data_IF_041155217265
#
_entry.id   IF_041155217265
#
_cell.length_a   1.000
_cell.length_b   1.000
_cell.length_c   1.000
_cell.angle_alpha   90.00
_cell.angle_beta   90.00
_cell.angle_gamma   90.00
#
_symmetry.space_group_name_H-M   'P 1'
#
loop_
_entity.id
_entity.type
_entity.pdbx_description
1 polymer ?
#
# COMPACT_ATOMS: atom_id res chain seq x y z
N UNK A 1 22.00 -2.46 72.69
CA UNK A 1 20.26 -2.29 72.92
C UNK A 1 19.82 -1.31 71.65
N UNK A 2 19.79 -0.13 72.21
CA UNK A 2 19.03 0.95 71.19
C UNK A 2 19.78 1.01 69.92
N UNK A 3 21.23 0.98 69.72
CA UNK A 3 21.78 0.58 68.38
C UNK A 3 21.39 -0.85 67.56
N UNK A 4 21.54 -1.67 68.58
CA UNK A 4 20.77 -3.10 68.01
C UNK A 4 19.78 -2.90 67.25
N UNK A 5 18.59 -2.46 68.22
CA UNK A 5 17.30 -1.86 67.35
C UNK A 5 17.04 -1.60 66.59
N UNK A 6 17.97 -0.47 66.63
CA UNK A 6 17.92 0.60 64.94
C UNK A 6 18.59 -0.05 63.44
N UNK A 7 19.45 -1.01 64.26
CA UNK A 7 20.26 -1.74 62.86
C UNK A 7 19.60 -3.00 62.23
N UNK A 8 18.69 -3.29 63.62
CA UNK A 8 17.48 -4.86 63.03
C UNK A 8 16.91 -3.69 62.39
N UNK A 9 16.15 -2.86 62.43
CA UNK A 9 15.23 -2.44 62.50
C UNK A 9 16.03 -1.90 60.59
N UNK A 10 16.44 -1.17 60.27
CA UNK A 10 17.44 -1.29 59.00
C UNK A 10 17.15 -2.41 57.85
N UNK A 11 18.33 -3.06 58.58
CA UNK A 11 18.45 -4.58 57.99
C UNK A 11 16.66 -5.06 57.72
N UNK A 12 15.62 -5.50 58.50
CA UNK A 12 14.48 -5.48 57.97
C UNK A 12 14.17 -4.73 57.02
N UNK A 13 14.04 -3.70 56.95
CA UNK A 13 13.28 -2.39 55.67
C UNK A 13 14.10 -2.65 54.43
N UNK A 14 15.44 -2.65 54.41
CA UNK A 14 16.36 -2.87 53.43
C UNK A 14 15.91 -3.78 52.59
N UNK A 15 15.98 -5.28 53.36
CA UNK A 15 15.52 -6.81 53.13
C UNK A 15 14.22 -6.45 52.39
N UNK A 16 12.83 -6.24 52.65
CA UNK A 16 11.88 -5.58 52.15
C UNK A 16 11.66 -4.86 51.08
N UNK A 17 12.96 -3.92 51.10
CA UNK A 17 12.63 -3.04 50.08
C UNK A 17 13.80 -3.65 48.62
N UNK A 18 14.77 -4.64 48.88
CA UNK A 18 15.58 -5.58 47.96
C UNK A 18 14.50 -6.81 47.27
N UNK A 19 13.92 -7.20 47.97
CA UNK A 19 12.81 -8.04 47.75
C UNK A 19 11.89 -7.78 46.21
N UNK A 20 11.89 -8.77 45.47
CA UNK A 20 11.05 -8.31 44.08
C UNK A 20 9.66 -8.64 44.36
N UNK A 21 9.05 -8.89 45.41
CA UNK A 21 7.42 -8.67 45.84
C UNK A 21 7.13 -7.56 46.28
N UNK A 22 5.70 -7.81 46.38
CA UNK A 22 5.00 -6.20 46.88
C UNK A 22 5.62 -5.81 48.01
N UNK A 23 6.16 -4.78 48.82
CA UNK A 23 6.45 -4.04 49.46
C UNK A 23 4.99 -4.17 50.70
N UNK A 24 5.02 -4.65 51.84
CA UNK A 24 3.11 -4.45 52.33
C UNK A 24 2.96 -3.09 52.83
N UNK A 25 1.97 -2.41 52.97
CA UNK A 25 1.44 -1.06 53.98
C UNK A 25 2.11 -0.96 55.57
N UNK A 26 2.25 -2.49 55.42
CA UNK A 26 2.52 -2.82 57.10
C UNK A 26 3.54 -2.93 57.29
N UNK A 27 4.38 -2.94 56.58
CA UNK A 27 5.90 -3.52 56.38
C UNK A 27 6.78 -1.75 56.92
N UNK A 28 6.13 -1.06 56.17
CA UNK A 28 6.12 0.48 55.93
C UNK A 28 5.92 1.23 57.47
N UNK A 29 4.70 0.46 57.72
CA UNK A 29 4.35 1.20 59.28
C UNK A 29 4.92 0.67 60.05
N UNK A 30 5.46 -0.73 60.56
CA UNK A 30 5.64 -1.10 61.14
C UNK A 30 7.46 -0.08 61.41
N UNK A 31 8.12 -0.05 60.21
CA UNK A 31 9.39 0.68 60.46
C UNK A 31 9.09 2.08 60.35
N UNK A 32 7.71 2.56 60.83
CA UNK A 32 7.20 4.58 61.22
C UNK A 32 7.30 4.10 62.29
N UNK A 33 6.42 2.87 63.08
CA UNK A 33 6.29 3.14 64.42
C UNK A 33 8.05 3.14 65.30
N UNK A 34 9.08 2.40 64.82
CA UNK A 34 10.35 2.24 64.90
C UNK A 34 10.72 3.82 65.17
N UNK A 35 10.77 4.23 64.04
CA UNK A 35 11.16 5.78 63.67
C UNK A 35 10.94 6.76 64.69
N UNK A 36 9.44 6.74 64.47
CA UNK A 36 8.64 7.57 65.44
C UNK A 36 8.64 7.43 67.07
N UNK A 37 8.87 5.95 67.54
CA UNK A 37 9.36 5.61 68.69
C UNK A 37 10.79 6.28 69.55
N UNK A 38 11.72 6.16 68.25
CA UNK A 38 13.23 6.86 68.37
C UNK A 38 13.37 8.36 68.60
N UNK A 39 12.07 8.60 67.70
CA UNK A 39 12.36 10.13 67.51
C UNK A 39 11.16 10.61 68.96
N UNK A 40 10.60 10.21 69.35
CA UNK A 40 10.12 10.22 70.80
C UNK A 40 10.92 10.66 71.82
N UNK A 41 11.92 9.66 71.77
CA UNK A 41 13.25 9.27 72.57
C UNK A 41 14.57 10.48 72.61
N UNK A 42 14.55 11.19 71.43
CA UNK A 42 15.25 11.81 71.92
C UNK A 42 15.75 13.15 72.10
N UNK A 43 14.74 13.40 73.11
CA UNK A 43 15.45 14.24 73.99
C UNK A 43 16.04 13.45 75.20
N UNK A 44 16.24 12.72 75.29
CA UNK A 44 17.62 11.25 76.07
C UNK A 44 18.39 11.69 75.41
N UNK A 45 18.58 11.99 74.08
CA UNK A 45 20.03 11.46 73.88
C UNK A 45 20.84 12.65 73.85
N UNK A 46 20.77 13.77 75.05
CA UNK A 46 21.79 14.41 75.58
C UNK A 46 22.51 13.97 76.95
N UNK A 47 21.81 12.48 76.81
CA UNK A 47 22.61 11.43 78.06
C UNK A 47 23.14 10.34 77.17
N UNK A 48 22.83 10.11 75.95
CA UNK A 48 23.45 9.03 75.12
C UNK A 48 24.28 9.47 73.90
N UNK A 49 25.17 10.20 73.97
CA UNK A 49 25.66 11.43 72.51
C UNK A 49 25.95 10.32 71.41
N UNK A 50 26.62 8.77 72.08
CA UNK A 50 27.10 8.24 70.85
C UNK A 50 26.39 7.34 70.66
N UNK A 51 24.77 6.87 71.32
CA UNK A 51 23.91 6.10 70.58
C UNK A 51 23.02 6.91 68.82
N UNK A 52 22.92 5.98 68.45
CA UNK A 52 22.17 5.65 66.95
C UNK A 52 21.10 6.39 67.11
N UNK A 53 20.88 7.57 66.25
CA UNK A 53 19.54 8.48 66.51
C UNK A 53 18.43 8.51 65.36
N UNK A 54 17.40 8.89 65.61
CA UNK A 54 16.07 8.46 64.50
C UNK A 54 16.40 9.61 62.91
N UNK A 55 17.15 10.34 62.89
CA UNK A 55 17.99 10.43 61.94
C UNK A 55 18.42 9.19 60.67
N UNK A 56 19.04 8.51 61.85
CA UNK A 56 19.55 7.60 60.76
C UNK A 56 18.84 6.58 60.34
N UNK A 57 17.60 6.34 60.63
CA UNK A 57 16.68 5.64 60.08
C UNK A 57 15.94 6.37 59.18
N UNK A 58 15.52 7.47 59.25
CA UNK A 58 14.69 8.86 57.98
C UNK A 58 16.10 8.71 57.28
N UNK A 59 17.47 8.69 57.43
CA UNK A 59 18.66 8.44 56.37
C UNK A 59 18.49 7.34 55.34
N UNK A 60 18.17 6.69 56.23
CA UNK A 60 18.25 4.56 55.66
C UNK A 60 16.72 4.75 54.53
N UNK A 61 16.21 5.33 54.45
CA UNK A 61 14.41 5.24 54.28
C UNK A 61 15.08 6.77 52.36
N UNK A 62 15.76 7.18 53.04
CA UNK A 62 16.18 8.07 51.87
C UNK A 62 17.40 8.01 50.88
N UNK A 63 18.57 6.93 51.63
CA UNK A 63 19.16 6.27 50.99
C UNK A 63 18.51 4.89 49.87
N UNK A 64 17.33 4.60 50.46
CA UNK A 64 17.04 3.48 49.76
C UNK A 64 15.84 3.82 48.88
N UNK A 65 15.31 5.23 48.74
CA UNK A 65 14.35 5.83 47.87
C UNK A 65 15.36 6.00 46.42
N UNK A 66 16.84 6.41 46.81
CA UNK A 66 17.44 6.96 45.79
C UNK A 66 17.75 5.72 45.20
N UNK A 67 17.69 4.56 45.45
CA UNK A 67 18.44 3.15 44.89
C UNK A 67 17.05 2.66 44.23
N UNK A 68 15.76 2.95 44.73
CA UNK A 68 15.06 2.46 43.43
C UNK A 68 14.80 3.35 42.77
N UNK A 69 14.92 4.48 42.99
CA UNK A 69 15.00 5.39 41.86
C UNK A 69 16.07 4.80 40.46
N UNK A 70 17.49 4.90 40.94
CA UNK A 70 18.33 4.54 39.93
C UNK A 70 18.43 2.62 39.73
N UNK A 71 17.46 1.65 39.81
CA UNK A 71 17.17 0.36 39.40
C UNK A 71 15.91 1.13 38.67
N UNK A 72 15.16 1.53 38.56
CA UNK A 72 14.08 2.53 37.63
C UNK A 72 15.11 2.74 36.43
N UNK A 73 15.70 3.26 36.44
CA UNK A 73 16.85 4.23 35.30
C UNK A 73 17.43 2.97 34.96
N UNK A 74 17.74 2.03 35.00
CA UNK A 74 18.79 1.10 34.75
C UNK A 74 17.31 0.12 33.80
N UNK A 75 16.56 -0.38 34.47
CA UNK A 75 15.50 -0.98 34.07
C UNK A 75 14.39 -0.63 33.60
N UNK A 76 13.89 0.65 32.73
CA UNK A 76 13.40 1.15 32.14
C UNK A 76 12.38 -0.06 30.51
N UNK A 77 12.71 -0.86 30.68
CA UNK A 77 12.22 -1.51 29.38
C UNK A 77 11.13 -2.64 30.20
N UNK A 78 11.95 -2.97 31.35
CA UNK A 78 11.35 -3.94 32.57
C UNK A 78 9.90 -3.68 33.25
N UNK A 79 8.66 -3.61 32.83
CA UNK A 79 7.17 -3.31 33.37
C UNK A 79 7.08 -3.85 34.62
N UNK A 80 7.58 -4.91 34.90
CA UNK A 80 7.77 -5.64 36.29
C UNK A 80 8.05 -4.64 37.46
N UNK A 81 9.80 -4.55 36.88
CA UNK A 81 10.66 -3.73 37.97
C UNK A 81 10.32 -2.66 38.18
N UNK A 82 9.70 -1.74 36.88
CA UNK A 82 9.04 -0.61 37.08
C UNK A 82 7.92 -0.62 38.43
N UNK A 83 6.75 -1.43 37.72
CA UNK A 83 5.44 -0.99 38.60
C UNK A 83 6.02 -1.55 40.30
N UNK A 84 7.05 -2.57 40.13
CA UNK A 84 7.23 -3.18 41.74
C UNK A 84 8.31 -1.35 42.48
N UNK A 85 8.74 -1.38 41.73
CA UNK A 85 9.71 0.24 42.63
C UNK A 85 8.59 1.40 42.79
N UNK A 86 7.78 1.69 41.62
CA UNK A 86 6.46 2.27 41.58
C UNK A 86 5.50 2.47 42.77
N UNK A 87 5.09 1.48 43.14
CA UNK A 87 4.87 0.85 44.05
C UNK A 87 5.39 0.90 45.75
N UNK A 88 6.61 0.54 45.52
CA UNK A 88 7.60 0.60 47.11
C UNK A 88 7.47 2.54 47.17
N UNK A 89 8.01 2.86 45.94
CA UNK A 89 8.03 4.27 46.11
C UNK A 89 6.54 5.39 46.58
N UNK A 90 5.77 4.92 46.00
CA UNK A 90 4.57 5.42 46.84
C UNK A 90 3.70 5.46 48.11
N UNK A 91 3.94 3.62 48.16
CA UNK A 91 3.72 3.50 49.93
C UNK A 91 4.87 4.39 50.92
N UNK A 92 6.29 4.37 50.02
CA UNK A 92 7.14 5.54 51.25
C UNK A 92 6.41 7.01 51.24
N UNK A 93 6.12 7.31 50.03
CA UNK A 93 5.77 8.85 50.31
C UNK A 93 4.41 8.83 50.89
N UNK A 94 3.50 8.29 51.04
CA UNK A 94 2.49 7.82 52.08
C UNK A 94 2.64 7.88 53.30
N UNK A 95 3.47 6.88 53.70
CA UNK A 95 4.09 6.58 55.11
C UNK A 95 5.19 8.28 56.00
N UNK A 96 5.88 8.33 55.24
CA UNK A 96 6.61 9.45 55.06
C UNK A 96 6.89 10.43 54.13
N UNK A 97 5.73 11.21 53.93
CA UNK A 97 4.99 12.63 53.66
C UNK A 97 6.63 13.27 52.81
N UNK A 98 7.51 13.56 53.92
CA UNK A 98 8.88 14.24 53.34
C UNK A 98 9.63 13.56 52.09
N UNK A 99 9.31 12.07 51.16
CA UNK A 99 9.83 11.44 50.41
C UNK A 99 8.51 11.52 49.22
N UNK A 100 7.98 11.63 49.33
CA UNK A 100 6.35 11.89 48.28
C UNK A 100 6.66 12.90 47.07
N UNK A 101 7.57 13.99 47.23
CA UNK A 101 8.64 14.44 46.14
C UNK A 101 8.87 13.06 45.06
N UNK A 102 9.69 12.60 45.75
CA UNK A 102 10.75 10.98 45.07
C UNK A 102 9.88 10.68 44.25
N UNK A 103 8.78 10.15 45.07
CA UNK A 103 7.86 9.66 43.91
C UNK A 103 7.23 9.98 42.67
N UNK A 104 7.19 11.43 42.71
CA UNK A 104 6.32 12.28 42.04
C UNK A 104 7.70 12.50 40.66
N UNK A 105 8.74 13.06 41.21
CA UNK A 105 9.83 13.14 40.22
C UNK A 105 10.07 11.57 39.06
N UNK A 106 10.16 10.25 40.04
CA UNK A 106 10.24 9.27 39.28
C UNK A 106 9.06 9.00 38.40
N UNK A 107 7.98 9.11 38.71
CA UNK A 107 7.02 9.17 37.87
C UNK A 107 6.56 10.64 36.39
N UNK A 108 7.25 11.63 36.53
CA UNK A 108 7.82 13.14 35.84
C UNK A 108 8.56 12.07 34.97
N UNK A 109 9.95 11.20 35.87
CA UNK A 109 10.43 11.23 34.92
C UNK A 109 10.59 9.77 33.90
N UNK A 110 9.88 8.98 33.85
CA UNK A 110 9.08 8.09 33.31
C UNK A 110 8.05 8.54 32.01
N UNK A 111 6.83 9.57 32.44
CA UNK A 111 6.23 10.39 31.61
C UNK A 111 7.43 10.77 30.55
N UNK A 112 8.54 11.75 30.90
CA UNK A 112 8.74 12.12 29.64
C UNK A 112 9.43 11.05 28.82
N UNK A 113 10.08 10.45 29.25
CA UNK A 113 10.66 8.93 28.64
C UNK A 113 9.40 8.59 28.13
N UNK A 114 8.56 8.36 28.06
CA UNK A 114 7.51 7.64 27.43
C UNK A 114 6.73 8.75 26.47
N UNK A 115 6.50 9.32 26.82
CA UNK A 115 6.66 10.63 25.94
C UNK A 115 7.50 10.81 24.68
N UNK A 116 8.90 10.57 24.79
CA UNK A 116 10.18 10.10 23.36
C UNK A 116 9.42 8.73 22.94
N UNK A 117 8.36 8.09 23.66
CA UNK A 117 8.27 6.80 22.49
C UNK A 117 7.11 7.27 21.69
N UNK A 118 6.22 8.28 22.47
CA UNK A 118 4.99 8.64 21.26
C UNK A 118 5.65 9.44 20.39
N UNK A 119 6.45 10.48 20.66
CA UNK A 119 6.77 11.63 19.72
C UNK A 119 7.99 10.60 18.43
N UNK A 120 8.76 9.78 18.81
CA UNK A 120 9.63 8.72 17.64
C UNK A 120 7.85 7.93 16.65
N UNK A 121 6.96 7.33 17.64
CA UNK A 121 6.01 6.67 17.11
C UNK A 121 5.56 7.84 16.07
N UNK A 122 5.48 9.17 16.27
CA UNK A 122 4.61 10.21 15.26
C UNK A 122 5.41 10.20 14.22
N UNK A 123 6.84 10.72 14.60
CA UNK A 123 7.76 11.33 13.33
C UNK A 123 7.89 9.69 12.20
N UNK A 124 7.92 8.51 12.57
CA UNK A 124 7.60 6.94 12.55
C UNK A 124 6.78 7.02 10.93
N UNK A 125 5.48 7.67 11.26
CA UNK A 125 4.15 7.85 10.90
C UNK A 125 4.28 9.25 9.16
N UNK A 126 5.35 9.95 9.18
CA UNK A 126 5.67 11.25 8.76
C UNK A 126 6.28 10.67 7.57
N UNK A 127 7.34 9.33 7.88
CA UNK A 127 8.43 8.58 6.84
C UNK A 127 8.11 7.22 6.41
N UNK A 128 6.66 6.86 6.54
CA UNK A 128 6.36 5.92 6.41
C UNK A 128 7.13 4.38 6.92
N UNK A 129 7.36 4.67 8.29
CA UNK A 129 8.31 3.69 8.76
C UNK A 129 7.59 2.42 9.81
N UNK A 130 6.60 1.91 9.57
CA UNK A 130 5.80 1.18 10.03
C UNK A 130 6.55 0.02 10.88
N UNK A 131 7.29 -0.63 10.93
CA UNK A 131 8.11 -1.30 11.98
C UNK A 131 8.82 -0.58 13.12
N UNK A 132 9.46 0.30 13.08
CA UNK A 132 9.59 1.35 13.71
C UNK A 132 8.46 1.45 14.96
N UNK A 133 7.58 1.99 14.23
CA UNK A 133 6.12 2.53 14.57
C UNK A 133 5.27 1.88 15.69
N UNK A 134 5.77 0.12 15.00
CA UNK A 134 5.58 -0.89 16.12
C UNK A 134 6.08 -1.06 16.97
N UNK A 135 7.25 -0.99 17.13
CA UNK A 135 7.68 -1.10 18.12
C UNK A 135 7.70 -0.13 19.30
N UNK A 136 7.62 1.03 18.66
CA UNK A 136 7.60 2.36 19.93
C UNK A 136 6.18 1.79 20.15
N UNK A 137 5.12 1.64 19.81
CA UNK A 137 3.88 0.65 20.16
C UNK A 137 3.92 -0.52 20.85
N UNK A 138 4.51 -1.38 20.84
CA UNK A 138 4.86 -2.33 21.65
C UNK A 138 5.44 -1.93 23.12
N UNK A 139 6.48 -1.21 23.32
CA UNK A 139 6.93 -0.66 24.28
C UNK A 139 5.86 -0.13 25.11
N UNK A 140 5.05 1.45 24.21
CA UNK A 140 3.80 1.68 25.34
C UNK A 140 3.10 0.48 25.44
N UNK A 141 2.95 -0.43 24.62
CA UNK A 141 1.87 -1.54 25.29
C UNK A 141 2.59 -2.51 26.75
N UNK A 142 3.69 -2.25 26.72
CA UNK A 142 3.93 -3.70 27.81
C UNK A 142 3.50 -2.41 28.91
N UNK A 143 4.02 -0.90 29.39
CA UNK A 143 3.66 -0.38 30.48
C UNK A 143 2.61 -0.28 30.33
N UNK A 144 1.57 -0.77 30.18
CA UNK A 144 0.19 -0.35 30.69
C UNK A 144 -0.60 -0.67 31.75
N UNK A 145 0.09 -1.38 32.11
CA UNK A 145 0.02 -1.72 34.28
C UNK A 145 0.13 -0.25 34.75
N UNK A 146 1.37 0.08 34.33
CA UNK A 146 1.71 1.47 35.16
C UNK A 146 0.84 2.82 35.23
N UNK A 147 -0.25 2.19 34.48
CA UNK A 147 -1.09 3.37 34.56
C UNK A 147 -1.65 4.11 35.18
N UNK A 148 -2.06 3.14 36.83
CA UNK A 148 -2.52 3.80 37.94
C UNK A 148 -1.29 4.79 38.80
N UNK A 149 -0.05 4.57 38.29
CA UNK A 149 0.65 5.35 38.47
C UNK A 149 0.58 6.96 37.82
N UNK A 150 0.50 6.57 36.71
CA UNK A 150 0.76 7.59 35.07
C UNK A 150 -0.36 8.59 35.04
N UNK A 151 -1.49 8.09 35.04
CA UNK A 151 -2.87 8.95 34.90
C UNK A 151 -3.04 9.86 34.75
N UNK A 152 -2.45 10.67 35.66
CA UNK A 152 -2.24 12.67 36.08
C UNK A 152 -1.46 13.11 35.38
N UNK A 153 -0.12 11.98 34.98
CA UNK A 153 0.89 12.73 34.01
C UNK A 153 0.72 12.03 32.39
N UNK A 154 0.67 11.55 32.45
CA UNK A 154 0.71 10.64 31.17
C UNK A 154 -0.50 9.34 30.52
N UNK A 155 -1.26 9.85 30.10
CA UNK A 155 -2.51 8.12 30.02
C UNK A 155 -1.76 7.83 28.59
N UNK A 156 -1.55 6.18 28.91
CA UNK A 156 -0.60 5.89 28.10
C UNK A 156 -1.80 4.86 27.30
N UNK A 157 -2.88 4.90 27.75
CA UNK A 157 -4.06 4.29 26.92
C UNK A 157 -4.93 4.97 25.74
N UNK A 158 -5.12 6.50 26.33
CA UNK A 158 -5.05 7.49 25.08
C UNK A 158 -4.23 8.27 24.10
N UNK A 159 -3.14 7.79 24.66
CA UNK A 159 -2.01 7.79 23.87
C UNK A 159 -1.57 6.84 22.98
N UNK A 160 -1.87 5.56 22.75
CA UNK A 160 -2.12 4.26 21.99
C UNK A 160 -3.24 4.52 21.06
N UNK A 161 -4.43 5.11 21.53
CA UNK A 161 -5.33 5.48 20.84
C UNK A 161 -5.19 6.89 19.97
N UNK A 162 -4.60 7.58 20.19
CA UNK A 162 -4.10 8.56 19.36
C UNK A 162 -3.57 8.18 18.23
N UNK A 163 -2.78 7.32 18.22
CA UNK A 163 -1.54 6.96 17.86
C UNK A 163 -2.22 5.97 16.85
N UNK A 164 -3.49 5.26 17.62
CA UNK A 164 -3.96 4.68 16.64
C UNK A 164 -5.23 5.06 15.62
N UNK A 165 -5.32 6.43 15.76
CA UNK A 165 -6.09 7.27 15.03
C UNK A 165 -5.23 8.03 13.90
N UNK A 166 -4.06 8.04 14.43
CA UNK A 166 -3.27 9.35 13.33
C UNK A 166 -2.78 7.76 12.48
N UNK A 167 -2.46 6.74 12.54
CA UNK A 167 -2.30 5.73 12.04
C UNK A 167 -3.35 5.93 10.56
N UNK A 168 -4.81 4.90 11.13
CA UNK A 168 -5.59 5.39 10.04
C UNK A 168 -5.71 6.30 9.65
N UNK A 169 -5.78 7.58 10.31
CA UNK A 169 -6.16 8.91 9.48
C UNK A 169 -4.94 9.11 7.81
N UNK A 170 -3.35 8.67 8.18
CA UNK A 170 -2.52 8.47 7.42
C UNK A 170 -2.64 7.77 6.48
N UNK A 171 -3.44 6.68 6.59
CA UNK A 171 -3.26 5.77 5.82
C UNK A 171 -4.57 5.80 4.87
N UNK A 172 -5.75 6.73 5.73
CA UNK A 172 -6.60 6.66 4.46
C UNK A 172 -6.55 8.14 3.52
N UNK A 173 -5.84 9.22 3.94
CA UNK A 173 -5.02 10.30 3.22
C UNK A 173 -4.21 9.24 1.71
N UNK A 174 -3.26 8.83 2.34
CA UNK A 174 -3.19 7.71 1.02
C UNK A 174 -3.48 7.00 -0.27
N UNK A 175 -4.62 6.23 0.96
CA UNK A 175 -5.60 5.82 -0.42
C UNK A 175 -6.70 7.18 -0.74
N UNK A 176 -6.96 8.07 -0.45
CA UNK A 176 -7.77 9.32 -0.74
C UNK A 176 -7.31 9.55 -1.88
N UNK A 177 -5.56 9.96 -2.10
CA UNK A 177 -4.95 10.52 -2.79
C UNK A 177 -5.23 9.68 -4.43
N UNK A 178 -5.02 7.92 -4.16
CA UNK A 178 -4.82 7.13 -4.76
C UNK A 178 -6.28 6.87 -5.53
N UNK A 179 -7.26 7.09 -4.78
CA UNK A 179 -8.40 7.26 -5.30
C UNK A 179 -9.14 8.38 -6.39
N UNK A 180 -8.34 9.68 -5.51
CA UNK A 180 -8.52 10.54 -6.48
C UNK A 180 -8.26 10.86 -7.81
N UNK A 181 -6.81 10.11 -8.08
CA UNK A 181 -6.61 9.78 -9.09
C UNK A 181 -7.13 9.12 -10.46
N UNK A 182 -7.95 7.54 -9.67
CA UNK A 182 -9.14 6.64 -10.22
C UNK A 182 -9.87 7.45 -10.33
N UNK A 183 -10.60 8.35 -9.41
CA UNK A 183 -11.46 9.43 -9.91
C UNK A 183 -11.87 10.76 -10.67
N UNK A 184 -10.52 10.65 -11.35
CA UNK A 184 -10.69 12.06 -12.24
C UNK A 184 -10.46 10.87 -13.57
N UNK A 185 -9.76 10.15 -13.94
CA UNK A 185 -9.96 9.51 -15.09
C UNK A 185 -11.55 8.57 -15.12
N UNK A 186 -12.29 8.30 -13.91
CA UNK A 186 -13.03 7.67 -14.48
C UNK A 186 -14.50 8.90 -14.33
N UNK A 187 -14.84 9.30 -15.82
CA UNK A 187 -15.93 10.22 -16.08
C UNK A 187 -17.41 9.89 -14.99
N UNK A 188 -18.06 10.52 -14.20
CA UNK A 188 -19.41 10.20 -13.59
C UNK A 188 -20.15 10.75 -14.72
N UNK A 189 -21.20 9.87 -14.89
CA UNK A 189 -22.00 10.27 -16.03
C UNK A 189 -23.48 11.32 -15.46
N UNK A 190 -22.95 12.14 -14.19
CA UNK A 190 -24.42 12.53 -13.63
C UNK A 190 -24.38 13.85 -14.06
N UNK A 191 -23.45 14.71 -14.94
CA UNK A 191 -23.51 15.60 -16.03
C UNK A 191 -24.53 15.73 -17.49
N UNK A 192 -24.65 14.69 -17.71
CA UNK A 192 -25.70 14.46 -19.04
C UNK A 192 -26.76 14.08 -18.67
N UNK A 193 -27.44 15.51 -19.14
CA UNK A 193 -28.82 15.19 -18.51
C UNK A 193 -29.60 15.56 -20.42
N UNK A 194 -29.83 14.13 -20.83
CA UNK A 194 -30.93 14.47 -21.82
C UNK A 194 -30.65 14.35 -23.48
N UNK A 195 -30.71 12.70 -23.67
CA UNK A 195 -30.94 12.42 -24.92
C UNK A 195 -29.99 10.95 -25.79
N UNK A 196 -30.81 10.33 -25.75
CA UNK A 196 -32.00 9.48 -26.28
C UNK A 196 -32.14 8.60 -25.58
N UNK A 197 -33.78 7.48 -25.69
CA UNK A 197 -33.88 6.58 -25.46
C UNK A 197 -33.60 5.54 -26.49
N UNK A 198 -32.77 4.80 -25.67
CA UNK A 198 -32.10 3.00 -26.27
C UNK A 198 -31.41 2.47 -25.25
N UNK A 199 -32.22 1.12 -25.63
CA UNK A 199 -30.84 0.39 -24.47
C UNK A 199 -29.45 0.39 -25.15
N UNK A 200 -28.70 0.93 -24.25
CA UNK A 200 -27.09 1.47 -23.85
C UNK A 200 -26.83 1.28 -22.75
N UNK A 201 -26.14 -0.14 -22.61
CA UNK A 201 -25.00 0.06 -21.10
C UNK A 201 -24.44 1.44 -20.99
N UNK A 202 -24.48 2.05 -20.08
CA UNK A 202 -24.27 3.09 -19.93
C UNK A 202 -22.33 3.62 -20.21
N UNK A 203 -21.98 3.69 -21.16
CA UNK A 203 -19.89 3.58 -20.80
C UNK A 203 -19.72 4.70 -20.70
N UNK A 204 -19.12 4.32 -19.37
CA UNK A 204 -18.70 4.98 -18.38
C UNK A 204 -17.60 5.21 -19.31
N UNK A 205 -17.39 7.10 -19.80
CA UNK A 205 -16.37 7.07 -20.10
C UNK A 205 -14.86 7.48 -19.56
N UNK A 206 -13.77 6.30 -19.97
CA UNK A 206 -12.58 6.31 -19.26
C UNK A 206 -11.41 6.89 -19.80
N UNK A 207 -10.98 7.67 -19.04
CA UNK A 207 -9.30 8.18 -19.61
C UNK A 207 -8.18 7.61 -19.26
N UNK A 208 -7.22 7.75 -19.95
CA UNK A 208 -6.26 7.10 -19.77
C UNK A 208 -5.55 7.88 -18.33
N UNK A 209 -4.50 6.67 -17.86
CA UNK A 209 -4.05 7.48 -16.68
C UNK A 209 -2.63 7.45 -17.31
N UNK A 210 -2.05 8.90 -16.66
CA UNK A 210 -0.57 9.19 -16.87
C UNK A 210 0.27 8.07 -16.25
N UNK A 211 1.47 8.62 -16.54
CA UNK A 211 2.57 8.11 -16.54
C UNK A 211 2.90 8.40 -15.12
N UNK A 212 2.83 9.94 -14.19
CA UNK A 212 3.05 9.94 -12.58
C UNK A 212 1.77 9.26 -11.93
N UNK A 213 0.44 9.77 -11.99
CA UNK A 213 -0.41 8.43 -12.16
C UNK A 213 -0.32 7.27 -11.68
N UNK A 214 0.28 6.43 -12.79
CA UNK A 214 0.13 5.06 -12.25
C UNK A 214 1.53 4.84 -11.12
N UNK A 215 2.64 5.65 -11.26
CA UNK A 215 3.48 5.67 -10.09
C UNK A 215 2.91 6.02 -8.69
N UNK A 216 1.80 7.07 -9.04
CA UNK A 216 1.49 7.02 -8.09
C UNK A 216 0.78 6.29 -6.99
N UNK A 217 -0.15 5.63 -8.01
CA UNK A 217 -0.74 4.51 -7.27
C UNK A 217 0.10 3.22 -6.99
N UNK A 218 1.22 2.97 -7.89
CA UNK A 218 2.07 1.79 -7.35
C UNK A 218 2.93 2.52 -6.22
N UNK A 219 3.26 3.50 -5.89
CA UNK A 219 3.39 3.58 -4.06
C UNK A 219 2.80 3.51 -3.10
N UNK A 220 1.64 4.26 -3.46
CA UNK A 220 0.58 4.20 -2.41
C UNK A 220 -0.10 2.42 -1.68
N UNK A 221 0.28 1.83 -2.75
CA UNK A 221 -0.50 0.08 -3.05
C UNK A 221 0.92 -0.22 -2.39
N UNK A 222 1.80 -0.15 -2.11
CA UNK A 222 3.56 -0.30 -1.41
C UNK A 222 3.58 0.11 -0.61
N UNK A 223 3.27 1.32 -0.19
CA UNK A 223 3.32 1.84 1.67
C UNK A 223 2.34 0.91 2.05
N UNK A 224 0.84 0.86 1.86
CA UNK A 224 -0.26 0.10 2.54
C UNK A 224 0.09 -1.19 2.44
N UNK A 225 0.87 -1.83 1.26
CA UNK A 225 0.49 -3.19 1.70
C UNK A 225 1.56 -3.67 2.68
N UNK A 226 2.80 -2.67 2.80
CA UNK A 226 3.82 -2.66 4.09
C UNK A 226 2.82 -2.67 5.49
N UNK A 227 2.19 -1.70 5.33
CA UNK A 227 1.60 -1.27 6.74
C UNK A 227 0.77 -2.98 6.76
N UNK A 228 -0.20 -3.23 6.30
CA UNK A 228 -0.88 -4.77 6.42
C UNK A 228 0.18 -5.85 6.88
N UNK A 229 1.32 -5.83 6.20
CA UNK A 229 2.10 -6.72 6.64
C UNK A 229 2.73 -6.69 8.11
N UNK A 230 3.55 -5.23 8.29
CA UNK A 230 3.70 -4.73 9.49
C UNK A 230 2.67 -5.33 10.48
N UNK A 231 1.41 -4.88 10.54
CA UNK A 231 0.33 -5.30 11.33
C UNK A 231 -0.15 -6.16 11.56
N UNK A 232 -0.02 -7.07 10.51
CA UNK A 232 -0.87 -8.55 10.18
C UNK A 232 -0.71 -9.01 11.97
N UNK A 233 0.60 -9.12 12.33
CA UNK A 233 0.36 -9.85 13.94
C UNK A 233 -0.53 -9.10 14.82
N UNK A 234 -1.41 -9.45 15.74
CA UNK A 234 -1.28 -8.14 16.84
C UNK A 234 -0.33 -7.97 17.66
N UNK A 235 -0.17 -6.59 18.17
CA UNK A 235 0.36 -5.78 19.43
C UNK A 235 -0.46 -6.54 19.78
N UNK A 236 0.00 -6.35 21.37
CA UNK A 236 -1.30 -7.09 22.50
C UNK A 236 -1.96 -7.41 22.72
N UNK A 237 -2.36 -5.22 22.69
CA UNK A 237 -3.62 -4.94 23.58
C UNK A 237 -3.70 -3.76 22.10
N UNK A 238 -3.49 -3.97 20.91
CA UNK A 238 -3.66 -3.01 19.93
C UNK A 238 -4.10 -3.77 19.06
N UNK A 239 -5.29 -4.10 17.96
CA UNK A 239 -5.44 -5.11 17.02
C UNK A 239 -5.64 -3.67 15.58
N UNK A 240 -4.91 -3.88 14.97
CA UNK A 240 -4.26 -3.24 14.08
C UNK A 240 -5.15 -3.94 12.61
N UNK A 241 -5.02 -4.85 12.61
CA UNK A 241 -4.96 -6.03 11.33
C UNK A 241 -6.21 -5.58 10.66
N UNK A 242 -7.32 -5.46 10.99
CA UNK A 242 -8.86 -5.77 10.65
C UNK A 242 -8.89 -4.57 9.73
N UNK A 243 -8.66 -2.99 11.00
CA UNK A 243 -8.68 -1.61 9.84
C UNK A 243 -7.58 -1.48 8.57
N UNK A 244 -6.48 -1.77 8.92
CA UNK A 244 -5.32 -1.77 8.18
C UNK A 244 -5.93 -2.22 6.49
N UNK A 245 -5.98 -3.47 7.00
CA UNK A 245 -7.13 -4.49 5.59
C UNK A 245 -7.61 -3.96 5.04
N UNK A 246 -8.72 -3.43 5.74
CA UNK A 246 -9.68 -2.75 5.37
C UNK A 246 -9.63 -1.91 3.90
N UNK A 247 -9.15 -1.16 5.15
CA UNK A 247 -8.38 0.43 4.12
C UNK A 247 -7.80 -0.08 2.91
N UNK A 248 -6.80 -0.63 3.09
CA UNK A 248 -5.74 -1.43 1.71
C UNK A 248 -6.66 -2.21 0.73
N UNK A 249 -7.37 -2.90 1.55
CA UNK A 249 -8.69 -3.36 0.54
C UNK A 249 -9.72 -2.77 -0.59
N UNK A 250 -10.00 -1.89 0.34
CA UNK A 250 -10.93 -0.85 -0.10
C UNK A 250 -10.39 0.52 -1.60
N UNK A 251 -8.87 0.28 -1.54
CA UNK A 251 -7.96 1.05 -2.13
C UNK A 251 -7.77 0.17 -3.35
N UNK A 252 -7.65 -1.35 -3.50
CA UNK A 252 -7.64 -2.01 -4.45
C UNK A 252 -8.58 -2.94 -5.19
N UNK A 253 -9.96 -2.47 -4.53
CA UNK A 253 -11.30 -2.69 -5.15
C UNK A 253 -11.16 -1.71 -6.37
N UNK A 254 -10.84 -0.39 -5.99
CA UNK A 254 -11.13 0.26 -6.71
C UNK A 254 -9.88 1.05 -7.87
N UNK A 255 -9.13 -0.08 -7.86
CA UNK A 255 -8.15 -0.05 -8.90
C UNK A 255 -8.18 -1.04 -9.98
N UNK A 256 -8.83 -2.38 -9.43
CA UNK A 256 -9.48 -3.46 -10.09
C UNK A 256 -10.50 -2.71 -10.65
N UNK A 257 -11.32 -2.35 -10.06
CA UNK A 257 -12.35 -1.78 -11.26
C UNK A 257 -12.05 -0.86 -11.96
N UNK A 258 -11.27 0.29 -11.81
CA UNK A 258 -10.77 0.95 -13.10
C UNK A 258 -9.80 0.53 -14.08
N UNK A 259 -9.03 -1.11 -13.73
CA UNK A 259 -8.99 -2.32 -14.36
C UNK A 259 -10.04 -2.82 -15.46
N UNK A 260 -10.80 -3.22 -14.89
CA UNK A 260 -12.10 -4.14 -15.60
C UNK A 260 -13.09 -3.23 -16.73
N UNK A 261 -13.02 -1.82 -16.02
CA UNK A 261 -13.67 -0.54 -16.72
C UNK A 261 -12.46 -0.47 -18.13
N UNK A 262 -11.42 -0.39 -18.25
CA UNK A 262 -10.34 -0.64 -19.48
C UNK A 262 -10.86 -1.56 -20.09
N UNK A 263 -10.94 -3.19 -19.74
CA UNK A 263 -11.64 -3.80 -20.75
C UNK A 263 -12.44 -3.77 -21.36
N UNK A 264 -13.43 -3.24 -20.37
CA UNK A 264 -14.87 -3.14 -20.96
C UNK A 264 -14.36 -1.90 -22.25
N UNK A 265 -13.84 -0.90 -21.90
CA UNK A 265 -13.34 0.16 -22.65
C UNK A 265 -12.90 -0.51 -24.15
N UNK A 266 -12.03 -1.07 -24.30
CA UNK A 266 -11.11 -1.96 -25.34
C UNK A 266 -12.62 -3.18 -25.96
N UNK A 267 -13.38 -3.40 -25.23
CA UNK A 267 -14.26 -4.24 -25.95
C UNK A 267 -14.77 -3.56 -26.51
N UNK A 268 -15.68 -2.72 -26.75
CA UNK A 268 -16.52 -1.16 -26.92
C UNK A 268 -15.70 -0.61 -28.30
N UNK A 269 -14.50 -0.53 -28.22
CA UNK A 269 -13.35 0.22 -29.27
C UNK A 269 -13.23 -0.83 -30.75
N UNK A 270 -13.41 -1.77 -30.20
CA UNK A 270 -13.43 -2.92 -31.34
C UNK A 270 -14.81 -3.02 -32.12
N UNK A 271 -15.88 -2.54 -31.22
CA UNK A 271 -17.06 -3.07 -31.98
C UNK A 271 -17.49 -1.56 -32.76
N UNK A 272 -16.79 -0.60 -32.23
CA UNK A 272 -17.40 0.69 -32.72
C UNK A 272 -16.56 1.32 -34.02
N UNK A 273 -14.94 0.81 -33.81
CA UNK A 273 -13.84 1.06 -34.43
C UNK A 273 -13.37 0.25 -35.38
N UNK A 274 -13.63 -0.90 -35.12
CA UNK A 274 -12.66 -2.18 -35.33
C UNK A 274 -11.03 -2.36 -35.75
N UNK A 275 -10.73 -1.69 -37.09
CA UNK A 275 -9.69 -1.51 -36.97
C UNK A 275 -8.67 -0.41 -36.61
N UNK A 276 -9.72 1.25 -36.62
CA UNK A 276 -8.30 1.81 -36.21
C UNK A 276 -8.37 2.16 -34.54
N UNK A 277 -9.14 0.82 -33.68
CA UNK A 277 -9.18 1.12 -32.88
C UNK A 277 -7.66 0.60 -31.38
N UNK A 278 -6.70 -0.11 -33.42
CA UNK A 278 -5.44 -0.58 -32.05
C UNK A 278 -4.42 0.34 -31.55
N UNK A 279 -4.63 1.28 -31.97
CA UNK A 279 -3.32 2.79 -31.28
C UNK A 279 -4.04 2.66 -29.68
N UNK A 280 -5.51 3.07 -29.92
CA UNK A 280 -6.24 3.26 -28.47
C UNK A 280 -5.84 1.94 -27.62
N UNK A 281 -6.43 0.85 -28.60
CA UNK A 281 -5.94 -0.52 -27.27
C UNK A 281 -4.70 -0.23 -26.61
N UNK A 282 -3.47 -0.26 -27.52
CA UNK A 282 -2.21 -0.51 -27.56
C UNK A 282 -2.17 0.34 -25.54
N UNK A 283 -2.37 1.37 -26.01
CA UNK A 283 -2.33 2.77 -24.59
C UNK A 283 -2.67 1.75 -23.53
N UNK A 284 -4.15 1.67 -23.62
CA UNK A 284 -4.90 0.80 -22.65
C UNK A 284 -4.34 -0.57 -22.01
N UNK A 285 -3.80 -1.05 -22.69
CA UNK A 285 -3.14 -2.64 -22.67
C UNK A 285 -1.70 -1.97 -22.09
N UNK A 286 -0.81 -0.84 -22.07
CA UNK A 286 0.36 -0.78 -21.36
C UNK A 286 -0.85 -0.21 -19.96
N UNK A 287 -1.40 0.50 -19.81
CA UNK A 287 -1.79 0.97 -18.52
C UNK A 287 -1.62 -0.40 -17.77
N UNK A 288 -2.99 -1.57 -18.56
CA UNK A 288 -3.03 -2.90 -17.30
C UNK A 288 -1.61 -3.24 -17.48
N UNK A 289 -1.23 -3.45 -18.02
CA UNK A 289 0.43 -3.87 -17.85
C UNK A 289 0.91 -3.06 -16.56
N UNK A 290 1.52 -1.98 -16.51
CA UNK A 290 1.61 -0.71 -15.48
C UNK A 290 1.11 -1.28 -13.99
N UNK A 291 -0.17 -1.64 -14.11
CA UNK A 291 -1.34 -1.14 -12.95
C UNK A 291 -0.59 -3.03 -12.32
N UNK A 292 -0.49 -3.52 -13.48
CA UNK A 292 -0.49 -5.51 -12.78
C UNK A 292 0.78 -5.43 -12.21
N UNK A 293 1.81 -4.41 -12.02
CA UNK A 293 3.44 -4.71 -11.60
C UNK A 293 2.73 -4.37 -9.85
N UNK A 294 1.82 -4.11 -9.46
CA UNK A 294 1.29 -4.21 -8.24
C UNK A 294 0.64 -5.43 -7.91
N UNK A 295 1.21 -6.32 -7.43
CA UNK A 295 1.00 -8.01 -7.22
C UNK A 295 -0.32 -8.15 -6.71
N UNK A 296 -1.25 -7.16 -5.73
CA UNK A 296 -2.75 -7.87 -5.30
C UNK A 296 -3.65 -7.19 -6.72
N UNK A 297 -3.30 -6.76 -7.51
CA UNK A 297 -4.13 -6.21 -8.40
C UNK A 297 -3.45 -7.32 -9.46
N UNK A 298 -2.35 -7.30 -9.71
CA UNK A 298 -2.12 -8.77 -10.73
C UNK A 298 -3.31 -10.39 -10.48
N UNK A 299 -2.99 -10.30 -9.22
CA UNK A 299 -4.30 -11.29 -8.62
C UNK A 299 -5.30 -11.24 -9.00
N UNK A 300 -6.03 -10.30 -8.50
CA UNK A 300 -7.47 -9.77 -8.42
C UNK A 300 -7.79 -9.46 -10.11
N UNK A 301 -6.97 -9.26 -11.08
CA UNK A 301 -7.46 -8.92 -12.26
C UNK A 301 -7.11 -9.92 -13.39
N UNK A 302 -6.25 -11.00 -13.04
CA UNK A 302 -5.63 -12.12 -13.52
C UNK A 302 -6.15 -13.06 -15.01
N UNK A 303 -7.88 -13.00 -14.52
CA UNK A 303 -8.74 -13.76 -15.43
C UNK A 303 -9.19 -12.68 -16.33
N UNK A 304 -9.44 -11.82 -16.48
CA UNK A 304 -10.30 -10.39 -16.74
C UNK A 304 -9.07 -10.04 -17.30
N UNK A 305 -7.94 -10.17 -17.24
CA UNK A 305 -6.38 -9.45 -18.25
C UNK A 305 -6.44 -10.26 -19.41
N UNK A 306 -6.18 -12.09 -19.09
CA UNK A 306 -6.36 -12.73 -20.09
C UNK A 306 -7.46 -12.94 -21.34
N UNK A 307 -8.49 -13.17 -20.79
CA UNK A 307 -9.88 -12.55 -21.33
C UNK A 307 -10.16 -11.37 -22.47
N UNK A 308 -9.42 -10.20 -22.22
CA UNK A 308 -8.95 -9.19 -22.52
C UNK A 308 -7.92 -9.17 -23.90
N UNK A 309 -6.45 -9.95 -23.27
CA UNK A 309 -5.29 -10.15 -24.37
C UNK A 309 -6.59 -11.26 -25.62
N UNK A 310 -7.21 -12.61 -25.08
CA UNK A 310 -7.51 -13.16 -25.73
C UNK A 310 -8.03 -12.74 -26.60
N UNK A 311 -9.30 -11.90 -26.54
CA UNK A 311 -10.10 -11.47 -27.21
C UNK A 311 -9.28 -10.32 -28.24
N UNK A 312 -8.31 -9.76 -28.61
CA UNK A 312 -7.74 -8.69 -28.96
C UNK A 312 -7.10 -9.87 -29.97
N UNK A 313 -6.31 -10.95 -29.63
CA UNK A 313 -5.74 -11.73 -30.47
C UNK A 313 -6.91 -12.38 -31.06
N UNK A 314 -7.57 -12.83 -30.88
CA UNK A 314 -8.76 -13.76 -31.28
C UNK A 314 -9.34 -12.75 -32.86
N UNK A 315 -9.19 -11.53 -32.63
CA UNK A 315 -9.59 -10.33 -33.57
C UNK A 315 -8.84 -10.22 -35.14
N UNK A 316 -7.27 -10.06 -33.89
CA UNK A 316 -6.14 -10.29 -35.12
C UNK A 316 -6.40 -11.48 -35.67
N UNK A 317 -6.68 -12.80 -35.23
CA UNK A 317 -6.48 -13.96 -35.60
C UNK A 317 -7.35 -14.13 -37.02
N UNK A 318 -8.80 -13.38 -36.85
CA UNK A 318 -9.85 -13.41 -37.68
C UNK A 318 -9.56 -11.81 -38.95
N UNK A 319 -8.56 -11.24 -38.68
CA UNK A 319 -8.11 -10.10 -39.85
C UNK A 319 -7.15 -11.33 -40.71
N UNK A 320 -6.39 -12.30 -39.95
CA UNK A 320 -5.49 -12.81 -40.72
C UNK A 320 -6.15 -14.01 -41.52
N UNK A 321 -7.76 -14.40 -41.27
CA UNK A 321 -8.25 -15.38 -41.96
C UNK A 321 -8.72 -14.67 -43.20
N UNK A 322 -9.15 -13.45 -43.10
CA UNK A 322 -9.92 -12.55 -44.25
C UNK A 322 -8.75 -12.09 -45.11
N UNK A 323 -8.04 -12.59 -45.04
CA UNK A 323 -6.39 -11.97 -45.71
C UNK A 323 -6.28 -13.02 -46.32
N UNK A 324 -6.11 -13.70 -45.91
CA UNK A 324 -6.01 -15.34 -46.35
C UNK A 324 -6.85 -15.94 -47.99
N UNK A 325 -8.61 -15.56 -47.30
CA UNK A 325 -9.31 -15.42 -48.08
C UNK A 325 -9.36 -14.52 -49.04
N UNK A 326 -8.85 -13.12 -48.85
CA UNK A 326 -9.08 -12.18 -50.14
C UNK A 326 -7.75 -12.36 -51.11
N UNK A 327 -6.37 -12.72 -50.57
CA UNK A 327 -4.97 -12.73 -51.84
C UNK A 327 -5.46 -13.95 -52.69
N UNK A 328 -6.23 -15.15 -52.89
CA UNK A 328 -5.89 -15.69 -53.57
C UNK A 328 -7.43 -15.45 -54.74
N UNK A 329 -8.09 -14.34 -54.47
CA UNK A 329 -8.73 -13.33 -55.16
C UNK A 329 -8.02 -12.89 -55.90
N UNK A 330 -7.27 -11.83 -55.51
CA UNK A 330 -6.45 -10.85 -56.31
C UNK A 330 -5.51 -11.74 -57.37
N UNK A 331 -4.79 -12.75 -57.18
CA UNK A 331 -4.02 -13.79 -57.72
C UNK A 331 -4.80 -14.30 -59.33
N UNK A 332 -6.18 -14.20 -58.91
CA UNK A 332 -7.05 -14.96 -59.87
C UNK A 332 -7.60 -13.70 -60.59
N UNK A 333 -7.23 -12.79 -60.04
CA UNK A 333 -8.27 -11.16 -60.72
C UNK A 333 -9.43 -11.34 -60.68
N UNK A 334 -10.13 -11.70 -59.95
CA UNK A 334 -11.69 -12.31 -59.69
C UNK A 334 -11.90 -11.03 -60.07
N UNK A 335 -13.55 -10.57 -60.58
CA UNK A 335 -14.22 -9.54 -60.65
C UNK A 335 -14.73 -9.02 -59.46
N UNK A 336 -14.57 -9.82 -58.51
CA UNK A 336 -14.82 -9.48 -57.24
C UNK A 336 -14.38 -9.15 -55.98
N UNK A 337 -13.19 -9.01 -56.42
CA UNK A 337 -12.12 -8.63 -55.23
C UNK A 337 -12.37 -7.25 -55.10
N UNK A 338 -12.43 -7.43 -53.25
CA UNK A 338 -12.26 -5.78 -52.75
C UNK A 338 -11.31 -5.45 -52.39
N UNK A 339 -10.79 -4.58 -52.97
CA UNK A 339 -9.28 -3.73 -52.49
C UNK A 339 -9.44 -2.79 -51.28
N UNK A 340 -10.77 -2.39 -51.25
CA UNK A 340 -10.50 -1.53 -49.74
C UNK A 340 -10.87 -2.08 -48.43
N UNK A 341 -11.83 -3.65 -48.88
CA UNK A 341 -11.64 -4.79 -47.95
C UNK A 341 -9.66 -5.60 -47.20
N UNK A 342 -9.17 -5.39 -48.70
CA UNK A 342 -7.88 -6.17 -48.32
C UNK A 342 -7.12 -4.72 -47.31
N UNK A 343 -7.47 -3.41 -48.03
CA UNK A 343 -6.62 -2.60 -47.71
C UNK A 343 -6.93 -2.15 -45.69
N UNK A 344 -8.22 -2.36 -45.57
CA UNK A 344 -8.48 -2.35 -44.04
C UNK A 344 -7.78 -3.49 -43.20
N UNK A 345 -7.67 -4.68 -43.70
CA UNK A 345 -7.10 -5.82 -43.02
C UNK A 345 -5.68 -5.64 -43.33
N UNK A 346 -4.90 -5.01 -44.29
CA UNK A 346 -3.42 -4.98 -44.49
C UNK A 346 -3.30 -3.90 -42.90
N UNK A 347 -3.78 -2.57 -43.14
CA UNK A 347 -4.17 -1.74 -42.12
C UNK A 347 -4.14 -2.20 -40.49
N UNK A 348 -5.52 -2.74 -40.62
CA UNK A 348 -5.38 -3.43 -38.94
C UNK A 348 -4.30 -4.51 -38.63
N UNK A 349 -3.43 -4.93 -39.97
CA UNK A 349 -2.32 -6.19 -39.48
C UNK A 349 -0.74 -5.24 -38.74
N UNK A 350 -0.73 -4.43 -39.27
CA UNK A 350 -0.04 -3.00 -39.37
C UNK A 350 0.26 -3.00 -38.10
N UNK A 351 -1.06 -1.84 -37.67
CA UNK A 351 -1.51 -1.62 -36.14
C UNK A 351 -1.23 -2.39 -35.42
N UNK A 352 -1.63 -3.80 -35.37
CA UNK A 352 -1.77 -4.68 -34.65
C UNK A 352 -0.22 -4.90 -34.28
N UNK A 353 0.77 -4.89 -35.28
CA UNK A 353 2.20 -5.12 -34.96
C UNK A 353 2.29 -5.23 -33.44
N UNK A 354 2.47 -4.39 -32.24
CA UNK A 354 2.78 -4.37 -31.01
C UNK A 354 1.91 -5.59 -30.43
N UNK A 355 1.16 -6.28 -30.97
CA UNK A 355 0.93 -7.49 -30.35
C UNK A 355 1.63 -9.10 -30.89
N UNK A 356 2.08 -8.71 -31.47
CA UNK A 356 3.54 -9.74 -32.11
C UNK A 356 4.99 -9.44 -30.86
N UNK A 357 5.12 -7.98 -30.97
CA UNK A 357 6.27 -8.01 -29.99
C UNK A 357 5.66 -8.21 -28.32
N UNK A 358 4.91 -8.69 -27.99
CA UNK A 358 4.45 -9.13 -27.05
C UNK A 358 4.47 -10.25 -26.97
N UNK A 359 4.78 -11.29 -27.32
CA UNK A 359 4.31 -12.47 -27.94
C UNK A 359 5.14 -13.55 -28.52
N UNK A 360 5.68 -14.19 -27.74
CA UNK A 360 6.58 -15.75 -28.84
C UNK A 360 5.74 -16.28 -30.05
N UNK A 361 4.50 -15.64 -30.08
CA UNK A 361 3.70 -16.46 -31.06
C UNK A 361 4.29 -16.13 -32.59
N UNK A 362 5.25 -16.72 -32.96
CA UNK A 362 5.48 -16.62 -34.80
C UNK A 362 4.17 -16.64 -35.85
N UNK A 363 3.25 -15.62 -35.34
CA UNK A 363 2.74 -15.42 -37.05
C UNK A 363 3.86 -15.00 -37.98
N UNK A 364 3.72 -16.30 -38.76
CA UNK A 364 4.83 -16.93 -39.81
C UNK A 364 5.09 -15.34 -40.60
N UNK A 365 5.35 -14.29 -40.61
CA UNK A 365 5.77 -13.29 -41.43
C UNK A 365 4.42 -12.59 -42.49
N UNK A 366 3.54 -13.29 -42.10
CA UNK A 366 2.09 -13.02 -42.94
C UNK A 366 2.20 -11.63 -43.81
N UNK A 367 2.42 -10.46 -43.19
CA UNK A 367 2.26 -8.94 -43.97
C UNK A 367 4.06 -9.25 -45.29
N UNK A 368 4.77 -9.81 -44.91
CA UNK A 368 5.73 -10.22 -45.34
C UNK A 368 4.91 -10.96 -47.05
N UNK A 369 4.20 -12.34 -46.81
CA UNK A 369 3.51 -12.82 -47.21
C UNK A 369 2.47 -12.15 -48.04
N UNK A 370 1.58 -11.65 -47.56
CA UNK A 370 1.07 -10.38 -48.23
C UNK A 370 1.85 -9.79 -49.06
N UNK A 371 3.29 -8.82 -48.84
CA UNK A 371 3.60 -8.02 -49.36
C UNK A 371 4.31 -9.05 -51.01
N UNK A 372 4.99 -10.10 -50.85
CA UNK A 372 5.25 -10.97 -51.47
C UNK A 372 4.30 -11.27 -52.89
N UNK A 373 3.24 -12.00 -52.25
CA UNK A 373 2.26 -11.74 -53.15
C UNK A 373 1.35 -10.13 -53.88
N UNK A 374 1.33 -9.30 -53.00
CA UNK A 374 1.38 -7.87 -54.03
C UNK A 374 2.41 -7.58 -55.04
N UNK A 375 3.60 -8.16 -54.72
CA UNK A 375 4.68 -7.66 -55.62
C UNK A 375 4.78 -9.05 -56.84
N UNK A 376 4.25 -10.17 -56.76
CA UNK A 376 4.08 -10.88 -57.62
C UNK A 376 2.78 -11.10 -58.54
N UNK A 377 1.59 -10.08 -57.91
CA UNK A 377 0.39 -9.69 -58.42
C UNK A 377 0.80 -8.51 -59.76
N UNK A 378 1.89 -7.28 -59.29
CA UNK A 378 2.29 -6.36 -59.61
C UNK A 378 3.31 -6.79 -61.26
N UNK A 379 3.74 -7.81 -60.36
CA UNK A 379 4.45 -8.32 -61.90
C UNK A 379 4.06 -9.41 -62.75
N UNK A 380 2.91 -9.79 -62.73
CA UNK A 380 2.09 -10.79 -63.34
C UNK A 380 1.13 -9.42 -64.50
N UNK A 381 1.17 -8.09 -63.60
CA UNK A 381 -0.06 -7.28 -64.34
C UNK A 381 0.98 -6.60 -65.27
N UNK A 382 2.23 -6.29 -65.10
CA UNK A 382 3.40 -6.02 -65.93
C UNK A 382 3.44 -7.00 -67.27
N UNK A 383 3.66 -8.05 -67.12
CA UNK A 383 3.78 -8.83 -68.29
C UNK A 383 2.72 -8.97 -68.59
N UNK A 384 1.66 -9.03 -68.39
CA UNK A 384 -0.32 -8.96 -69.11
C UNK A 384 0.06 -7.43 -69.88
N UNK A 385 0.60 -6.02 -69.44
CA UNK A 385 0.28 -4.73 -70.29
C UNK A 385 1.32 -5.28 -71.50
N UNK A 386 2.68 -5.74 -70.97
CA UNK A 386 3.68 -5.91 -72.03
C UNK A 386 3.53 -7.12 -73.03
N UNK A 387 2.27 -7.50 -72.97
CA UNK A 387 1.85 -8.69 -74.60
C UNK A 387 0.56 -8.62 -74.35
N UNK A 388 0.10 -7.16 -74.30
CA UNK A 388 -1.27 -6.58 -74.91
C UNK A 388 -0.89 -5.86 -76.30
N UNK A 389 -2.19 -6.76 -77.24
CA UNK A 389 -2.11 -6.32 -78.31
C UNK A 389 -3.45 -5.51 -79.13
N UNK A 390 -3.27 -4.05 -78.61
CA UNK A 390 -4.37 -3.59 -78.86
C UNK A 390 -4.56 -2.92 -80.35
N UNK A 391 -5.57 -3.82 -80.65
CA UNK A 391 -6.52 -4.44 -82.06
C UNK A 391 -7.67 -4.32 -82.12
N UNK A 392 -8.49 -2.93 -82.33
CA UNK A 392 -9.96 -3.69 -82.85
C UNK A 392 -10.67 -4.48 -82.89
N UNK A 393 -10.18 -5.27 -84.03
CA UNK A 393 -10.63 -6.63 -84.40
C UNK A 393 -10.52 -7.58 -83.42
N UNK A 394 -10.11 -7.35 -81.89
CA UNK A 394 -9.69 -8.55 -80.86
C UNK A 394 -10.32 -7.80 -79.67
N UNK A 395 -11.56 -7.36 -79.41
CA UNK A 395 -12.31 -6.67 -78.64
C UNK A 395 -12.14 -7.64 -77.28
N UNK A 396 -11.78 -8.86 -76.94
CA UNK A 396 -10.89 -9.43 -75.65
C UNK A 396 -9.92 -8.79 -75.26
N UNK A 397 -8.90 -8.33 -76.28
CA UNK A 397 -7.89 -7.32 -75.78
C UNK A 397 -8.22 -5.91 -75.22
N UNK A 398 -8.92 -5.03 -75.58
CA UNK A 398 -9.82 -3.89 -75.17
C UNK A 398 -9.94 -4.38 -73.64
N UNK A 399 -10.92 -5.57 -73.54
CA UNK A 399 -11.47 -5.09 -72.61
C UNK A 399 -10.37 -5.83 -71.41
N UNK A 400 -9.49 -7.03 -71.62
CA UNK A 400 -8.47 -7.20 -70.93
C UNK A 400 -7.29 -5.70 -70.31
N UNK A 401 -7.02 -5.20 -71.67
CA UNK A 401 -6.10 -3.55 -71.59
C UNK A 401 -6.83 -2.84 -69.93
N UNK A 402 -8.48 -3.06 -69.97
CA UNK A 402 -9.14 -2.08 -69.50
C UNK A 402 -8.92 -2.58 -67.98
N UNK A 403 -9.07 -3.91 -68.07
CA UNK A 403 -8.82 -4.32 -66.67
C UNK A 403 -7.81 -4.35 -65.79
N UNK A 404 -6.58 -4.11 -66.66
CA UNK A 404 -5.02 -3.87 -66.25
C UNK A 404 -5.06 -2.62 -65.70
N UNK A 405 -5.83 -1.58 -66.56
CA UNK A 405 -5.66 -0.45 -65.96
C UNK A 405 -6.45 -0.17 -64.47
N UNK A 406 -7.41 -0.49 -64.44
CA UNK A 406 -8.58 -0.56 -63.67
C UNK A 406 -7.60 -0.92 -62.43
N UNK A 407 -7.17 -2.11 -62.42
CA UNK A 407 -6.55 -2.87 -61.62
C UNK A 407 -5.63 -1.94 -60.87
N UNK A 408 -4.67 -1.08 -61.72
CA UNK A 408 -3.68 -0.24 -61.53
C UNK A 408 -3.67 1.39 -60.84
N UNK A 409 -5.07 1.30 -62.00
CA UNK A 409 -5.82 3.13 -60.41
C UNK A 409 -6.01 2.54 -59.28
N UNK A 410 -6.86 1.22 -58.80
CA UNK A 410 -7.25 1.12 -57.59
C UNK A 410 -5.68 0.77 -56.88
N UNK A 411 -4.61 0.12 -57.30
CA UNK A 411 -3.55 -0.17 -56.14
C UNK A 411 -2.81 1.00 -56.31
N UNK A 412 -2.64 2.41 -57.43
CA UNK A 412 -2.08 3.39 -57.16
C UNK A 412 -2.53 4.54 -56.59
N UNK A 413 -4.11 4.37 -56.26
CA UNK A 413 -4.66 5.23 -54.87
C UNK A 413 -4.53 4.61 -54.02
N UNK A 414 -4.04 3.73 -53.78
CA UNK A 414 -3.19 2.67 -52.52
C UNK A 414 -1.91 3.58 -51.98
N UNK A 415 -1.44 4.34 -53.00
CA UNK A 415 -0.04 5.24 -52.70
C UNK A 415 0.08 6.36 -51.63
N UNK A 416 -1.01 6.59 -52.44
CA UNK A 416 -1.77 8.24 -52.22
C UNK A 416 -2.16 8.59 -50.56
N UNK A 417 -2.53 7.24 -50.21
CA UNK A 417 -3.41 7.41 -48.44
C UNK A 417 -2.68 6.40 -47.51
#
# INVERSE_FOLDING_TARGET
DWDTQINAAKHTFNKCMETSHSFSKEDILAYKQIVDKFKSADPLRKYLSEAICADALIKNVDHQTHHLIEEMQEHMKNEFILQTQLDKLVQVGNVFPKFAPAYKEACQALAKHLTNYVNNAKECLDNYNFEEMRKNLELLAKVLSLQSHLASLFNIKQEITNLETQLLMCLRTLTNEGLGVIKRAIKDESNFHKEEKGNTFSFVQIEKLGKSDIEQLKMNANILERAVNVFELPCQHVNFDKPIKQVFQSFLDKVVMYFERISQKIGSLFEKQRHEAFDEIKDFVFIMDSLRKIKSVEQGTQQSYFQTIERIIGYVRDVHKDIELILPLLIKQDPSFDYNRLFECVSCMHRSKWIEERQEWRYDNLMDEVKNKLLFHLCELEKASRYLELDIDHPDNLEQGHKIVEHLEKLNSWNEN
#
